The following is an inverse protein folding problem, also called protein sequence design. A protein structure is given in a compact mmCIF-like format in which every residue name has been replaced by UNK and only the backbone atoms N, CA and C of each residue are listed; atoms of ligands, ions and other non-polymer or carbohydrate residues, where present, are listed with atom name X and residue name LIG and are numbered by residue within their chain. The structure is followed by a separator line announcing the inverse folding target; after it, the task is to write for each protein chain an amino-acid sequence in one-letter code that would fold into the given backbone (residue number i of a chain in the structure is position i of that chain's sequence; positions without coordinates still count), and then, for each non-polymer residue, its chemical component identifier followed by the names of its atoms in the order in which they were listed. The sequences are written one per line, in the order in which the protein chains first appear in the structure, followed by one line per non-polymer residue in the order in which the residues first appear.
data_IF_024449806269
#
_entry.id   IF_024449806269
#
_cell.length_a   1.000
_cell.length_b   1.000
_cell.length_c   1.000
_cell.angle_alpha   90.00
_cell.angle_beta   90.00
_cell.angle_gamma   90.00
#
_symmetry.space_group_name_H-M   'P 1'
#
loop_
_entity.id
_entity.type
_entity.pdbx_description
1 polymer ?
#
# COMPACT_ATOMS: atom_id res chain seq x y z
N UNK A 1 -13.31 -10.43 4.07
CA UNK A 1 -13.67 -9.33 4.93
C UNK A 1 -13.55 -8.22 3.85
N UNK A 2 -14.36 -7.28 3.65
CA UNK A 2 -14.13 -5.85 2.79
C UNK A 2 -14.29 -4.90 3.66
N UNK A 3 -12.97 -4.08 3.75
CA UNK A 3 -13.05 -2.47 4.13
C UNK A 3 -12.18 -1.66 2.93
N UNK A 4 -12.73 -0.32 3.03
CA UNK A 4 -11.92 0.34 2.03
C UNK A 4 -12.36 0.25 0.64
N UNK A 5 -12.72 -0.68 0.18
CA UNK A 5 -12.77 -1.94 -1.15
C UNK A 5 -11.81 -2.33 -1.54
N UNK A 6 -11.15 -2.60 -0.67
CA UNK A 6 -10.18 -3.63 -0.32
C UNK A 6 -10.46 -5.42 0.35
N UNK A 7 -10.76 -5.88 -0.16
CA UNK A 7 -11.11 -7.49 0.29
C UNK A 7 -10.25 -8.32 0.42
N UNK A 8 -9.68 -8.84 1.95
CA UNK A 8 -9.13 -9.48 2.72
C UNK A 8 -9.66 -11.04 2.50
N UNK A 9 -9.08 -11.98 1.82
CA UNK A 9 -9.18 -13.02 2.64
C UNK A 9 -7.88 -13.52 3.88
N UNK A 10 -8.63 -13.59 4.97
CA UNK A 10 -7.80 -13.97 6.15
C UNK A 10 -7.74 -15.79 5.72
N UNK A 11 -6.48 -15.85 6.03
CA UNK A 11 -6.23 -17.60 6.38
C UNK A 11 -6.60 -17.68 7.96
N UNK A 12 -6.40 -16.89 8.96
CA UNK A 12 -6.98 -17.73 10.26
C UNK A 12 -8.54 -16.32 10.79
N UNK A 13 -9.42 -17.21 10.64
CA UNK A 13 -10.35 -16.78 11.35
C UNK A 13 -11.06 -15.88 12.66
N UNK A 14 -9.50 -16.06 13.22
CA UNK A 14 -9.93 -15.35 14.72
C UNK A 14 -8.99 -14.13 14.44
N UNK A 15 -8.63 -13.69 13.02
CA UNK A 15 -8.16 -12.33 13.14
C UNK A 15 -9.29 -11.69 12.66
N UNK A 16 -9.69 -10.60 13.47
CA UNK A 16 -11.10 -9.37 13.47
C UNK A 16 -10.17 -8.92 12.23
N UNK A 17 -11.14 -8.08 11.50
CA UNK A 17 -11.33 -7.11 10.39
C UNK A 17 -9.89 -6.00 11.28
N UNK A 18 -9.26 -5.30 10.12
CA UNK A 18 -7.70 -4.54 10.06
C UNK A 18 -8.48 -2.93 10.63
N UNK A 19 -8.27 -3.08 11.83
CA UNK A 19 -8.82 -1.09 12.26
C UNK A 19 -7.99 -0.16 10.87
N UNK A 20 -9.21 0.21 10.76
CA UNK A 20 -9.13 1.42 9.54
C UNK A 20 -8.16 2.50 10.02
N UNK A 21 -7.04 2.95 8.78
CA UNK A 21 -6.60 4.29 9.54
C UNK A 21 -7.32 5.38 9.75
N UNK A 22 -6.93 6.13 10.48
CA UNK A 22 -7.54 7.42 10.63
C UNK A 22 -7.62 8.53 9.46
N UNK A 23 -6.97 8.20 8.58
CA UNK A 23 -6.86 8.80 7.23
C UNK A 23 -8.12 8.53 6.18
N UNK A 24 -8.62 7.19 6.55
CA UNK A 24 -9.33 6.23 5.69
C UNK A 24 -10.78 7.22 6.23
N UNK A 25 -11.19 7.49 7.50
CA UNK A 25 -11.90 7.63 7.96
C UNK A 25 -13.20 8.84 7.06
N UNK A 26 -14.08 8.64 6.84
CA UNK A 26 -15.25 9.63 6.04
C UNK A 26 -14.63 9.94 4.61
N UNK A 27 -13.37 9.37 4.34
CA UNK A 27 -12.69 8.84 3.13
C UNK A 27 -13.45 8.55 1.76
N UNK A 28 -13.06 9.22 0.51
CA UNK A 28 -13.79 8.08 -0.45
C UNK A 28 -12.41 7.52 -1.15
N UNK A 29 -12.17 6.44 -0.60
CA UNK A 29 -11.40 5.44 -1.14
C UNK A 29 -11.05 5.31 -2.90
N UNK A 30 -9.97 5.76 -3.57
CA UNK A 30 -10.00 5.28 -5.02
C UNK A 30 -9.32 4.02 -5.18
N UNK A 31 -9.94 2.94 -5.26
CA UNK A 31 -8.89 1.62 -5.47
C UNK A 31 -7.87 1.78 -6.92
N UNK A 32 -6.13 1.21 -6.22
CA UNK A 32 -5.80 1.59 -7.26
C UNK A 32 -5.41 0.09 -8.00
N UNK A 33 -5.07 -0.87 -7.23
CA UNK A 33 -4.99 -2.37 -7.82
C UNK A 33 -4.64 -2.64 -6.87
N UNK A 34 -4.48 -4.56 -6.84
CA UNK A 34 -3.68 -5.61 -6.23
C UNK A 34 -2.22 -5.75 -7.10
N UNK A 35 -1.33 -6.10 -6.09
CA UNK A 35 -0.24 -6.66 -6.53
C UNK A 35 0.11 -8.02 -5.77
N UNK A 36 0.88 -9.43 -6.31
CA UNK A 36 1.54 -10.48 -6.08
C UNK A 36 2.20 -10.25 -6.22
N UNK A 37 3.58 -10.70 -4.92
CA UNK A 37 5.21 -10.91 -5.46
C UNK A 37 5.49 -12.00 -4.98
N UNK A 38 6.60 -12.41 -5.31
CA UNK A 38 7.54 -13.61 -4.40
C UNK A 38 8.32 -13.26 -3.24
N UNK A 39 7.47 -12.61 -2.13
CA UNK A 39 8.59 -12.41 -1.04
C UNK A 39 7.66 -12.42 0.18
N UNK A 40 8.39 -12.90 1.15
CA UNK A 40 7.52 -12.75 2.75
C UNK A 40 6.64 -11.16 2.70
N UNK A 41 5.13 -11.09 3.46
CA UNK A 41 4.78 -10.17 3.95
C UNK A 41 5.30 -9.36 4.33
N UNK A 42 6.48 -9.38 5.28
CA UNK A 42 7.02 -8.52 6.19
C UNK A 42 7.92 -7.83 5.43
N UNK A 43 8.25 -8.48 4.24
CA UNK A 43 9.08 -7.48 3.53
C UNK A 43 8.61 -6.97 2.77
N UNK A 44 7.26 -6.95 1.95
CA UNK A 44 6.91 -6.19 1.41
C UNK A 44 5.92 -5.03 1.76
N UNK A 45 5.82 -5.16 3.27
CA UNK A 45 5.19 -3.93 4.12
C UNK A 45 6.43 -3.12 4.57
N UNK A 46 7.84 -3.57 4.59
CA UNK A 46 8.74 -2.68 4.90
C UNK A 46 9.00 -2.00 3.61
N UNK A 47 9.14 -3.00 2.64
CA UNK A 47 9.14 -2.15 0.82
C UNK A 47 8.62 -0.86 0.73
N UNK A 48 6.84 -1.60 1.35
CA UNK A 48 6.01 -0.70 0.77
C UNK A 48 6.07 0.87 1.75
N UNK A 49 6.78 0.74 3.42
CA UNK A 49 6.59 1.88 3.85
C UNK A 49 7.48 2.39 4.10
N UNK A 50 9.09 1.84 3.25
CA UNK A 50 10.20 2.88 3.13
C UNK A 50 10.67 3.45 1.71
N UNK A 51 9.10 2.82 0.42
CA UNK A 51 8.68 3.60 -0.32
C UNK A 51 9.01 5.32 -0.88
N UNK A 52 10.46 5.13 -1.28
CA UNK A 52 9.77 6.66 -1.64
C UNK A 52 9.20 7.07 -2.97
N UNK A 53 7.92 7.29 -2.43
CA UNK A 53 6.83 7.58 -3.11
C UNK A 53 6.66 9.32 -3.23
N UNK A 54 6.90 10.02 -4.14
CA UNK A 54 6.40 11.71 -4.33
C UNK A 54 4.98 11.22 -4.16
N UNK A 55 3.95 12.37 -3.57
CA UNK A 55 3.10 12.69 -3.77
C UNK A 55 2.71 12.83 -5.03
N UNK A 56 1.58 12.38 -5.53
CA UNK A 56 0.97 12.92 -6.95
C UNK A 56 0.13 14.07 -7.08
N UNK A 57 -0.33 14.95 -6.14
CA UNK A 57 -0.95 16.20 -5.85
C UNK A 57 0.18 17.02 -5.58
N UNK A 58 0.14 18.32 -6.71
CA UNK A 58 1.41 19.26 -6.70
C UNK A 58 1.70 20.03 -5.02
N UNK A 59 0.47 20.38 -4.69
CA UNK A 59 0.77 21.17 -3.68
C UNK A 59 1.10 20.63 -2.38
N UNK A 60 1.14 19.09 -2.51
CA UNK A 60 1.45 18.51 -1.14
C UNK A 60 3.43 17.98 -1.44
N UNK A 61 3.63 18.52 -2.71
CA UNK A 61 5.46 18.51 -2.81
C UNK A 61 5.67 19.62 -1.51
N UNK A 62 6.95 18.80 -1.19
CA UNK A 62 7.75 19.57 0.34
C UNK A 62 6.83 19.60 1.59
N UNK A 63 5.48 18.68 1.73
CA UNK A 63 4.65 18.76 2.76
C UNK A 63 5.44 17.47 3.65
N UNK A 64 4.62 17.75 4.88
CA UNK A 64 5.09 16.50 5.68
C UNK A 64 4.86 14.47 5.13
N UNK A 65 6.07 14.14 5.19
CA UNK A 65 5.81 12.79 4.79
C UNK A 65 5.31 11.54 6.28
N UNK A 66 4.73 11.13 5.92
CA UNK A 66 4.62 9.79 7.42
C UNK A 66 4.01 8.61 6.61
N UNK A 67 5.14 7.55 6.84
CA UNK A 67 5.09 6.33 6.49
C UNK A 67 4.93 5.25 8.10
N UNK A 68 4.31 4.27 8.04
CA UNK A 68 4.01 3.58 9.23
C UNK A 68 3.49 1.80 8.87
N UNK A 69 4.03 0.70 9.52
CA UNK A 69 3.57 -0.22 9.35
C UNK A 69 2.80 -0.37 10.61
N UNK A 70 1.02 -1.37 10.21
CA UNK A 70 0.32 -1.17 11.64
C UNK A 70 0.52 -2.86 11.93
N UNK A 71 0.24 -3.43 12.69
CA UNK A 71 -0.08 -4.59 13.32
C UNK A 71 -1.04 -5.72 12.45
N UNK A 72 -1.99 -5.20 11.83
CA UNK A 72 -3.16 -5.69 11.43
C UNK A 72 -2.62 -5.86 9.22
N UNK A 73 -1.46 -5.54 9.42
CA UNK A 73 -1.12 -5.92 8.16
C UNK A 73 -1.06 -4.72 7.27
N UNK A 74 -1.68 -3.79 7.65
CA UNK A 74 -1.71 -2.03 7.02
C UNK A 74 -0.67 -1.52 7.14
N UNK A 75 -0.20 -0.58 5.62
CA UNK A 75 0.95 -0.05 5.73
C UNK A 75 0.00 1.61 5.09
N UNK A 76 0.52 2.20 5.37
CA UNK A 76 0.07 3.69 5.43
C UNK A 76 1.28 4.82 4.73
N UNK A 77 1.82 5.14 4.07
CA UNK A 77 1.87 6.26 3.58
C UNK A 77 1.61 7.65 2.83
N UNK A 78 1.27 8.41 3.76
CA UNK A 78 0.55 9.52 3.57
C UNK A 78 1.67 10.90 3.50
N UNK A 79 1.23 11.72 2.97
CA UNK A 79 1.73 13.28 2.67
C UNK A 79 0.58 14.28 3.00
N UNK A 80 1.42 15.33 3.63
CA UNK A 80 0.51 16.03 3.83
C UNK A 80 0.98 17.74 4.06
N UNK A 81 0.25 18.83 3.97
CA UNK A 81 0.63 20.35 3.97
C UNK A 81 -0.68 21.37 3.82
N UNK A 82 -0.74 21.85 4.98
CA UNK A 82 -1.26 22.94 4.91
C UNK A 82 -3.21 22.58 5.05
N UNK A 83 -3.30 21.08 5.75
CA UNK A 83 -4.75 20.81 5.81
C UNK A 83 -5.39 19.63 4.49
N UNK A 84 -4.62 20.11 3.42
CA UNK A 84 -4.46 19.42 2.28
C UNK A 84 -3.63 17.96 2.55
N UNK A 85 -4.38 16.43 2.31
CA UNK A 85 -3.49 15.11 2.32
C UNK A 85 -4.05 14.38 1.44
N UNK A 86 -3.06 13.29 1.46
CA UNK A 86 -2.87 12.40 0.13
C UNK A 86 -2.47 11.12 0.75
N UNK A 87 -3.18 9.80 0.74
CA UNK A 87 -2.79 8.75 1.08
C UNK A 87 -2.64 7.85 0.18
N UNK A 88 -1.77 6.78 0.64
CA UNK A 88 -1.29 5.38 -0.19
C UNK A 88 -1.78 4.67 1.04
N UNK A 89 -2.85 3.81 1.06
CA UNK A 89 -2.95 2.46 2.45
C UNK A 89 -3.20 1.64 1.15
N UNK A 90 -2.23 0.35 1.90
CA UNK A 90 -2.02 -1.07 1.57
C UNK A 90 -2.11 -1.90 2.44
N UNK A 91 -3.08 -3.07 2.13
CA UNK A 91 -3.55 -4.33 3.29
C UNK A 91 -2.62 -5.15 2.69
N UNK A 92 -1.75 -5.63 3.38
CA UNK A 92 -0.76 -6.66 2.94
C UNK A 92 -1.45 -7.69 3.22
N UNK A 93 -1.63 -8.93 2.31
CA UNK A 93 -1.79 -10.32 2.65
C UNK A 93 -1.34 -11.26 2.38
N UNK A 94 -0.68 -12.01 3.66
CA UNK A 94 0.68 -13.23 3.27
C UNK A 94 -0.21 -14.29 2.56
N UNK A 95 0.32 -14.88 1.62
CA UNK A 95 -0.94 -16.13 0.59
C UNK A 95 0.28 -17.04 1.03
N UNK A 96 1.44 -17.38 1.79
CA UNK A 96 2.44 -18.31 1.97
C UNK A 96 3.89 -17.73 2.79
N UNK A 97 4.43 -18.39 3.16
CA UNK A 97 6.23 -18.18 3.75
C UNK A 97 6.75 -17.56 2.86
N UNK A 98 6.62 -17.56 1.70
CA UNK A 98 7.53 -16.96 0.65
C UNK A 98 6.47 -16.00 -0.60
N UNK A 99 5.90 -15.50 -0.21
CA UNK A 99 4.23 -14.79 -1.20
C UNK A 99 3.75 -14.21 -0.40
N UNK A 100 3.35 -12.71 -0.98
CA UNK A 100 2.52 -12.25 -0.73
C UNK A 100 1.56 -10.92 -1.45
N UNK A 101 0.47 -10.53 -1.17
CA UNK A 101 0.16 -9.94 -1.51
C UNK A 101 -0.32 -8.50 -1.26
N UNK A 102 -0.23 -7.19 -1.45
CA UNK A 102 -0.86 -5.87 -1.27
C UNK A 102 -1.91 -5.30 -2.08
N UNK A 103 -2.95 -4.92 -1.90
CA UNK A 103 -4.24 -4.49 -2.19
C UNK A 103 -3.74 -3.26 -1.89
N UNK A 104 -4.36 -2.23 -2.80
CA UNK A 104 -3.87 -0.57 -2.71
C UNK A 104 -5.04 0.48 -3.09
N UNK A 105 -5.15 1.07 -2.29
CA UNK A 105 -6.30 2.13 -2.26
C UNK A 105 -5.29 3.50 -1.93
N UNK A 106 -6.02 4.59 -2.66
CA UNK A 106 -5.25 5.74 -2.37
C UNK A 106 -6.86 6.47 -1.80
N UNK A 107 -6.54 7.53 -0.93
CA UNK A 107 -7.52 8.82 -0.11
C UNK A 107 -6.86 9.65 -0.11
N UNK A 108 -7.35 10.56 -0.39
CA UNK A 108 -7.06 12.29 0.18
C UNK A 108 -8.41 12.99 -0.01
N UNK A 109 -7.86 14.41 0.73
CA UNK A 109 -8.86 15.47 0.45
C UNK A 109 -8.00 16.69 -0.81
N UNK A 110 -6.84 16.33 -1.45
CA UNK A 110 -6.30 17.04 -2.35
C UNK A 110 -7.24 17.01 -3.51
N UNK A 111 -7.45 15.87 -3.70
CA UNK A 111 -8.81 15.49 -5.27
C UNK A 111 -9.62 14.22 -5.62
N UNK A 112 -9.67 14.05 -6.71
CA UNK A 112 -10.22 13.16 -7.19
C UNK A 112 -9.07 12.18 -8.12
N UNK A 113 -9.00 11.22 -7.15
CA UNK A 113 -7.86 10.30 -7.68
C UNK A 113 -8.27 9.89 -8.80
N UNK A 114 -9.48 9.71 -9.18
CA UNK A 114 -9.74 8.55 -10.38
C UNK A 114 -9.08 9.24 -12.11
N UNK A 115 -8.44 8.20 -12.33
CA UNK A 115 -7.85 8.60 -13.76
C UNK A 115 -6.71 8.89 -13.42
N UNK A 116 -6.13 10.06 -13.49
CA UNK A 116 -4.31 10.20 -13.73
C UNK A 116 -3.83 10.34 -12.39
N UNK A 117 -4.40 10.38 -11.28
CA UNK A 117 -3.67 9.87 -10.00
C UNK A 117 -3.85 8.32 -9.64
N UNK A 118 -4.86 7.20 -9.88
CA UNK A 118 -4.92 6.23 -9.80
C UNK A 118 -4.34 5.50 -11.05
N UNK A 119 -3.73 5.76 -12.15
CA UNK A 119 -2.64 5.34 -12.64
C UNK A 119 -1.02 6.04 -12.07
N UNK A 120 -1.34 6.89 -11.63
CA UNK A 120 0.27 7.17 -11.04
C UNK A 120 0.55 5.92 -10.08
N UNK A 121 -0.06 5.81 -9.24
CA UNK A 121 0.10 5.05 -7.71
C UNK A 121 -0.02 3.95 -8.29
N UNK A 122 -0.72 3.31 -9.99
CA UNK A 122 -0.78 2.19 -10.42
C UNK A 122 0.64 1.62 -10.50
N UNK A 123 0.95 2.85 -11.34
CA UNK A 123 2.60 2.52 -12.34
C UNK A 123 3.79 2.35 -10.81
N UNK A 124 3.63 2.99 -9.62
CA UNK A 124 4.10 2.77 -8.43
C UNK A 124 4.14 1.72 -8.06
N UNK A 125 3.16 0.94 -8.25
CA UNK A 125 2.67 -0.28 -7.26
C UNK A 125 3.68 -1.84 -8.50
N UNK A 126 3.60 -1.53 -9.50
CA UNK A 126 4.47 -1.92 -10.50
C UNK A 126 5.79 -2.20 -10.08
N UNK A 127 5.97 -0.67 -10.31
CA UNK A 127 7.62 -0.25 -10.00
C UNK A 127 8.16 -1.63 -8.76
N UNK A 128 6.98 -0.84 -7.61
CA UNK A 128 7.44 -1.81 -6.34
C UNK A 128 7.12 -3.22 -6.46
N UNK A 129 6.46 -3.91 -7.41
CA UNK A 129 7.01 -4.99 -7.24
C UNK A 129 7.80 -5.82 -8.40
N UNK A 130 7.77 -5.16 -9.13
CA UNK A 130 9.33 -5.35 -10.30
C UNK A 130 10.55 -5.50 -9.79
N UNK A 131 10.89 -4.04 -8.56
CA UNK A 131 12.34 -4.27 -7.76
C UNK A 131 11.89 -5.17 -6.69
N UNK A 132 11.14 -5.79 -6.56
CA UNK A 132 10.89 -6.81 -5.17
C UNK A 132 11.16 -8.23 -6.15
N UNK A 133 10.62 -8.50 -6.49
CA UNK A 133 11.08 -9.60 -7.73
C UNK A 133 12.40 -9.62 -8.70
N UNK A 134 12.99 -8.51 -9.14
CA UNK A 134 14.33 -8.52 -9.66
C UNK A 134 15.45 -8.79 -8.01
N UNK A 135 15.31 -8.05 -7.16
CA UNK A 135 15.96 -8.38 -5.97
C UNK A 135 16.06 -10.02 -5.51
N UNK A 136 14.54 -10.73 -5.80
CA UNK A 136 14.63 -11.95 -5.46
C UNK A 136 15.25 -13.06 -6.25
N UNK A 137 15.63 -12.57 -7.49
CA UNK A 137 16.72 -13.44 -8.62
C UNK A 137 17.65 -13.65 -8.54
N UNK A 138 18.25 -13.34 -7.28
CA UNK A 138 19.82 -13.60 -7.36
C UNK A 138 20.06 -14.04 -5.71
N UNK A 139 19.24 -15.10 -5.72
CA UNK A 139 19.35 -16.34 -4.64
C UNK A 139 19.70 -17.75 -5.86
N UNK A 140 20.80 -18.59 -6.05
CA UNK A 140 20.62 -19.51 -6.26
C UNK A 140 20.25 -20.81 -5.75
N UNK A 141 20.23 -21.80 -5.51
CA UNK A 141 19.41 -23.10 -4.45
C UNK A 141 20.38 -23.33 -4.16
N UNK A 142 20.05 -23.21 -2.72
CA UNK A 142 21.39 -23.96 -2.00
C UNK A 142 20.70 -25.19 -2.03
N UNK A 143 21.47 -26.23 -2.82
CA UNK A 143 21.79 -27.62 -2.87
C UNK A 143 20.50 -28.90 -3.45
#
# INVERSE_FOLDING_TARGET
HEAIGMIWAHRDAAAGPPTMPREAAGANPVPVRSIAVDCPADTLAERLADADLAPFHPDLRDGAERSSRREDGLVVVAHEKNGTSETLIGGIQPLDDGRAAAHLVVVGSAGDYRGAGQLYFAAFAESLRSELESGAATAPARR
#
